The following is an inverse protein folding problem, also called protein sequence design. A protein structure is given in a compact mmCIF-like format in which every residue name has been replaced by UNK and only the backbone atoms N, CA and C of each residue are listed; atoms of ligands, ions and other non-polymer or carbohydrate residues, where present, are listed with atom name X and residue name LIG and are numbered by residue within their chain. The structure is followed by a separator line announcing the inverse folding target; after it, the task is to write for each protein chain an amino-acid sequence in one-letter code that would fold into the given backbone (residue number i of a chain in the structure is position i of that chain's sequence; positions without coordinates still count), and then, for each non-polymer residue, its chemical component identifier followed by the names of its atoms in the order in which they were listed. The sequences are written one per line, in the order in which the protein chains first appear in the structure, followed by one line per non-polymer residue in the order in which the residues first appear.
data_IF_421761467891
#
_entry.id   IF_421761467891
#
_cell.length_a   1.000
_cell.length_b   1.000
_cell.length_c   1.000
_cell.angle_alpha   90.00
_cell.angle_beta   90.00
_cell.angle_gamma   90.00
#
_symmetry.space_group_name_H-M   'P 1'
#
loop_
_entity.id
_entity.type
_entity.pdbx_description
1 polymer ?
#
# COMPACT_ATOMS: atom_id res chain seq x y z
N UNK A 1 3.40 -1.23 -7.62
CA UNK A 1 4.03 -2.56 -7.82
C UNK A 1 3.88 -3.27 -8.88
N UNK A 2 2.56 -3.43 -9.26
CA UNK A 2 2.13 -3.94 -10.32
C UNK A 2 2.56 -3.41 -11.68
N UNK A 3 2.59 -2.31 -12.41
CA UNK A 3 3.22 -1.60 -13.51
C UNK A 3 4.72 -1.58 -13.90
N UNK A 4 5.09 -2.11 -12.37
CA UNK A 4 7.18 -2.39 -12.71
C UNK A 4 7.50 -4.09 -12.60
N UNK A 5 6.25 -4.88 -12.74
CA UNK A 5 6.56 -6.21 -12.21
C UNK A 5 7.72 -6.86 -13.84
N UNK A 6 7.16 -6.58 -14.70
CA UNK A 6 7.62 -6.72 -16.07
C UNK A 6 9.46 -6.52 -16.22
N UNK A 7 10.05 -5.22 -15.41
CA UNK A 7 11.33 -4.78 -15.15
C UNK A 7 11.95 -5.55 -14.01
N UNK A 8 11.14 -5.63 -13.09
CA UNK A 8 11.42 -6.72 -11.50
C UNK A 8 11.71 -8.24 -12.09
N UNK A 9 10.83 -8.40 -12.82
CA UNK A 9 10.90 -10.07 -13.45
C UNK A 9 12.29 -9.79 -14.89
N UNK A 10 12.52 -9.08 -14.90
CA UNK A 10 13.97 -9.22 -15.86
C UNK A 10 14.98 -8.53 -15.12
N UNK A 11 15.04 -7.84 -13.96
CA UNK A 11 16.20 -7.59 -13.41
C UNK A 11 16.75 -8.73 -12.46
N UNK A 12 15.96 -9.17 -11.70
CA UNK A 12 15.86 -9.89 -10.75
C UNK A 12 15.96 -12.02 -11.21
N UNK A 13 15.47 -12.35 -12.34
CA UNK A 13 15.44 -13.45 -13.02
C UNK A 13 14.44 -14.22 -12.41
N UNK A 14 13.24 -13.63 -11.83
CA UNK A 14 12.16 -14.11 -11.20
C UNK A 14 11.55 -14.87 -12.25
N UNK A 15 11.10 -15.69 -11.60
CA UNK A 15 9.94 -16.91 -12.34
C UNK A 15 8.59 -16.34 -11.88
N UNK A 16 7.85 -16.30 -13.06
CA UNK A 16 6.17 -16.07 -12.50
C UNK A 16 5.27 -16.31 -11.97
N UNK A 17 5.98 -17.88 -11.42
CA UNK A 17 5.56 -18.06 -10.52
C UNK A 17 5.81 -17.70 -8.78
N UNK A 18 7.24 -17.36 -8.72
CA UNK A 18 7.60 -16.72 -7.71
C UNK A 18 6.31 -15.49 -7.39
N UNK A 19 6.62 -14.16 -8.24
CA UNK A 19 6.22 -13.46 -8.73
C UNK A 19 4.11 -13.63 -8.19
N UNK A 20 3.73 -14.32 -8.91
CA UNK A 20 2.40 -15.03 -8.08
C UNK A 20 2.35 -15.21 -7.27
N UNK A 21 3.40 -16.09 -6.61
CA UNK A 21 3.11 -16.34 -4.95
C UNK A 21 3.74 -15.38 -3.82
N UNK A 22 4.18 -14.06 -4.68
CA UNK A 22 4.22 -13.03 -3.63
C UNK A 22 3.41 -11.93 -3.76
N UNK A 23 2.77 -11.93 -4.40
CA UNK A 23 1.03 -11.78 -4.66
C UNK A 23 -0.10 -11.83 -3.48
N UNK A 24 0.06 -13.51 -4.33
CA UNK A 24 -0.90 -13.91 -2.93
C UNK A 24 -0.57 -13.53 -1.66
N UNK A 25 0.85 -13.97 -0.96
CA UNK A 25 1.15 -13.64 -0.08
C UNK A 25 0.57 -12.21 0.85
N UNK A 26 0.41 -11.01 -0.33
CA UNK A 26 0.27 -9.78 0.10
C UNK A 26 -1.11 -9.42 0.34
N UNK A 27 -1.86 -10.10 -0.97
CA UNK A 27 -3.20 -9.90 -0.27
C UNK A 27 -3.97 -10.79 0.42
N UNK A 28 -3.28 -11.94 1.41
CA UNK A 28 -3.10 -12.83 2.34
C UNK A 28 -3.19 -11.92 3.42
N UNK A 29 -2.28 -11.36 3.31
CA UNK A 29 -1.89 -10.28 4.82
C UNK A 29 -2.69 -9.03 4.79
N UNK A 30 -3.35 -8.53 3.68
CA UNK A 30 -4.30 -7.57 3.64
C UNK A 30 -5.70 -7.92 4.45
N UNK A 31 -6.52 -9.33 4.24
CA UNK A 31 -7.52 -9.76 4.44
C UNK A 31 -7.46 -10.50 6.20
N UNK A 32 -6.35 -10.90 6.09
CA UNK A 32 -5.97 -11.31 7.80
C UNK A 32 -6.54 -9.83 8.72
N UNK A 33 -5.62 -8.76 8.14
CA UNK A 33 -5.52 -7.54 8.81
C UNK A 33 -6.87 -6.50 8.59
N UNK A 34 -7.46 -6.95 7.84
CA UNK A 34 -8.88 -6.43 7.80
C UNK A 34 -9.87 -6.48 8.83
N UNK A 35 -9.44 -8.23 9.14
CA UNK A 35 -10.05 -8.79 10.49
C UNK A 35 -9.61 -8.07 12.21
N UNK A 36 -8.41 -8.31 11.79
CA UNK A 36 -7.48 -7.63 13.26
C UNK A 36 -8.06 -5.95 13.31
N UNK A 37 -7.66 -5.14 12.45
CA UNK A 37 -8.04 -3.61 12.50
C UNK A 37 -9.67 -3.45 12.50
N UNK A 38 -10.46 -3.95 12.44
CA UNK A 38 -12.05 -3.51 12.34
C UNK A 38 -12.15 -3.38 14.33
N UNK A 39 -12.16 -4.43 15.18
CA UNK A 39 -11.83 -4.20 16.32
C UNK A 39 -10.72 -3.35 16.80
N UNK A 40 -9.49 -3.07 16.55
CA UNK A 40 -9.22 -1.67 16.98
C UNK A 40 -8.95 -0.77 16.45
N UNK A 41 -9.84 -0.30 15.07
CA UNK A 41 -10.65 0.88 15.00
C UNK A 41 -11.84 1.52 16.22
N UNK A 42 -12.63 0.39 16.84
CA UNK A 42 -13.58 0.64 17.55
C UNK A 42 -12.84 0.91 19.23
N UNK A 43 -11.20 0.44 19.11
CA UNK A 43 -11.07 1.33 20.50
C UNK A 43 -10.10 2.35 20.09
N UNK A 44 -9.00 2.69 19.10
CA UNK A 44 -8.57 3.70 19.15
C UNK A 44 -8.89 4.91 18.64
N UNK A 45 -9.91 4.71 17.61
CA UNK A 45 -10.57 5.28 16.58
C UNK A 45 -9.90 5.13 15.15
N UNK A 46 -10.75 5.74 14.41
CA UNK A 46 -10.30 5.76 12.73
C UNK A 46 -8.83 6.62 12.69
N UNK A 47 -8.52 8.15 12.76
CA UNK A 47 -7.57 9.10 12.35
C UNK A 47 -6.48 7.96 12.84
N UNK A 48 -6.39 7.76 13.95
CA UNK A 48 -4.91 7.02 14.96
C UNK A 48 -4.61 6.19 13.89
N UNK A 49 -5.64 5.27 13.69
CA UNK A 49 -5.16 4.06 13.21
C UNK A 49 -5.02 4.12 11.94
N UNK A 50 -5.61 5.33 10.94
CA UNK A 50 -5.42 5.01 9.69
C UNK A 50 -3.91 5.55 9.20
N UNK A 51 -3.58 6.74 9.82
CA UNK A 51 -2.35 7.10 10.15
C UNK A 51 -1.15 6.57 10.74
N UNK A 52 -1.34 5.51 11.85
CA UNK A 52 -0.60 4.17 11.94
C UNK A 52 -0.16 3.19 11.15
N UNK A 53 -1.21 2.65 10.43
CA UNK A 53 -0.95 1.82 9.10
C UNK A 53 -0.20 2.48 7.96
N UNK A 54 -0.24 4.07 7.49
CA UNK A 54 0.02 4.64 6.50
C UNK A 54 1.25 4.88 6.70
N UNK A 55 1.78 5.33 8.23
CA UNK A 55 3.22 5.54 8.32
C UNK A 55 4.20 4.54 8.21
N UNK A 56 3.39 3.61 8.93
CA UNK A 56 3.73 1.81 8.90
C UNK A 56 4.08 1.44 7.24
N UNK A 57 3.05 1.37 6.24
CA UNK A 57 3.03 0.88 4.83
C UNK A 57 4.17 1.99 4.41
N UNK A 58 4.40 3.18 4.83
CA UNK A 58 5.48 3.73 3.88
C UNK A 58 7.12 3.50 3.85
N UNK A 59 7.22 2.44 4.93
CA UNK A 59 8.60 2.07 5.05
C UNK A 59 8.80 0.36 3.95
N UNK A 60 7.83 -0.10 4.24
CA UNK A 60 8.46 -1.65 3.23
C UNK A 60 8.03 -0.40 1.82
N UNK A 61 6.95 0.44 0.93
CA UNK A 61 7.10 0.63 -0.07
C UNK A 61 8.65 1.39 -0.53
N UNK A 62 8.98 2.25 0.59
CA UNK A 62 10.29 2.41 0.03
C UNK A 62 11.30 1.59 -0.09
N UNK A 63 11.52 0.53 0.54
CA UNK A 63 12.15 -0.60 0.84
C UNK A 63 12.00 -1.30 -0.53
N UNK A 64 10.36 -1.40 -1.16
CA UNK A 64 10.52 -2.19 -2.35
C UNK A 64 11.53 -2.27 -3.58
N UNK A 65 12.26 -0.49 -3.83
CA UNK A 65 13.65 -0.23 -4.68
C UNK A 65 14.76 -0.96 -3.79
N UNK A 66 15.01 -1.60 -2.51
CA UNK A 66 16.35 -2.18 -2.29
C UNK A 66 15.78 -3.69 -2.49
N UNK A 67 14.61 -4.46 -3.49
CA UNK A 67 14.93 -6.31 -3.22
C UNK A 67 15.78 -6.62 -4.43
N UNK A 68 16.25 -7.96 -3.93
CA UNK A 68 17.16 -8.48 -4.25
C UNK A 68 16.99 -10.06 -4.78
N UNK A 69 16.21 -10.71 -4.22
CA UNK A 69 15.77 -11.88 -3.82
C UNK A 69 14.06 -11.93 -4.03
N UNK A 70 13.71 -13.31 -4.56
CA UNK A 70 12.32 -14.18 -4.15
C UNK A 70 11.97 -13.90 -2.91
N UNK A 71 12.45 -14.13 -1.94
CA UNK A 71 12.10 -14.47 -0.41
C UNK A 71 11.62 -12.53 0.02
N UNK A 72 12.50 -11.67 0.08
CA UNK A 72 12.58 -10.55 -0.28
C UNK A 72 11.26 -9.73 -0.79
N UNK A 73 10.76 -10.25 -2.06
CA UNK A 73 9.44 -9.70 -2.75
C UNK A 73 8.45 -10.09 -1.74
N UNK A 74 8.80 -11.50 -0.87
CA UNK A 74 7.37 -12.01 -0.87
C UNK A 74 7.22 -10.92 0.48
N UNK A 75 8.36 -10.98 1.48
CA UNK A 75 8.35 -10.38 2.94
C UNK A 75 7.53 -8.67 2.35
N UNK A 76 8.22 -7.45 1.52
CA UNK A 76 8.16 -6.64 1.38
C UNK A 76 6.54 -6.63 0.67
N UNK A 77 5.94 -7.74 0.18
CA UNK A 77 4.12 -7.27 -0.16
C UNK A 77 3.59 -7.61 0.71
N UNK A 78 3.88 -9.04 1.76
CA UNK A 78 3.31 -8.96 2.30
C UNK A 78 2.69 -7.88 3.71
N UNK A 79 4.28 -7.11 3.92
CA UNK A 79 4.17 -5.96 4.93
C UNK A 79 3.24 -4.94 4.17
N UNK A 80 3.62 -4.65 2.51
CA UNK A 80 2.51 -3.71 2.28
C UNK A 80 1.34 -3.64 1.57
N UNK A 81 1.08 -5.00 2.08
CA UNK A 81 -0.48 -5.52 2.33
C UNK A 81 -1.18 -5.45 3.62
N UNK A 82 -0.09 -5.11 4.57
CA UNK A 82 -0.80 -4.63 5.79
C UNK A 82 -1.22 -2.98 5.83
N UNK A 83 -0.50 -2.62 4.49
CA UNK A 83 -1.37 -1.04 4.07
C UNK A 83 -2.25 -1.47 3.75
N UNK A 84 -2.85 -2.38 2.54
CA UNK A 84 -4.24 -2.54 1.81
C UNK A 84 -5.50 -2.88 2.80
N UNK A 85 -5.43 -2.89 4.07
CA UNK A 85 -6.07 -2.87 5.29
C UNK A 85 -6.55 -1.94 5.75
N UNK A 86 -6.38 -0.53 5.36
CA UNK A 86 -6.56 0.76 5.24
C UNK A 86 -8.10 1.20 5.06
N UNK A 87 -8.41 0.20 3.84
CA UNK A 87 -10.07 0.04 3.87
C UNK A 87 -11.07 0.09 4.32
N UNK A 88 -10.79 -0.90 5.39
CA UNK A 88 -11.91 -0.82 6.90
C UNK A 88 -11.92 0.10 7.32
N UNK A 89 -10.25 1.08 7.63
CA UNK A 89 -10.35 2.31 8.40
C UNK A 89 -11.41 3.17 7.33
N UNK A 90 -11.10 3.50 6.52
CA UNK A 90 -12.37 4.44 5.62
C UNK A 90 -13.45 3.74 5.75
N UNK A 91 -13.96 3.18 5.59
CA UNK A 91 -15.28 2.76 5.48
C UNK A 91 -15.97 2.99 7.30
N UNK A 92 -14.93 2.32 7.97
CA UNK A 92 -15.58 3.21 9.31
C UNK A 92 -15.81 4.16 10.05
N UNK A 93 -14.58 5.30 9.05
CA UNK A 93 -14.70 6.75 9.81
C UNK A 93 -15.90 7.08 8.72
N UNK A 94 -15.98 7.22 7.40
CA UNK A 94 -17.18 7.50 6.88
C UNK A 94 -18.28 7.41 7.17
N UNK A 95 -18.26 6.07 7.75
CA UNK A 95 -19.68 5.11 8.26
C UNK A 95 -20.41 6.13 9.80
N UNK A 96 -19.29 6.80 10.58
CA UNK A 96 -19.62 7.78 11.37
C UNK A 96 -19.55 8.86 11.68
N UNK A 97 -19.12 9.50 10.54
CA UNK A 97 -19.26 10.55 9.86
C UNK A 97 -20.77 11.29 9.57
N UNK A 98 -21.32 10.05 8.61
CA UNK A 98 -23.12 10.85 7.63
C UNK A 98 -23.19 9.80 8.69
N UNK A 99 -25.10 10.29 8.78
CA UNK A 99 -26.33 9.42 8.66
C UNK A 99 -26.33 8.65 7.86
N UNK A 100 -27.39 7.56 8.86
CA UNK A 100 -27.79 6.39 7.74
C UNK A 100 -28.27 6.38 6.72
N UNK A 101 -28.99 7.53 6.19
CA UNK A 101 -29.69 7.77 5.15
C UNK A 101 -28.35 8.38 4.11
N UNK A 102 -27.61 8.80 3.84
CA UNK A 102 -26.76 8.92 2.91
C UNK A 102 -25.18 8.00 3.05
N UNK A 103 -25.06 7.20 4.39
CA UNK A 103 -23.87 6.67 4.92
C UNK A 103 -23.27 5.63 3.38
N UNK A 104 -24.14 4.89 2.73
CA UNK A 104 -24.27 3.97 2.09
C UNK A 104 -23.71 5.08 0.47
N UNK A 105 -23.79 5.72 0.21
CA UNK A 105 -23.22 6.99 -0.87
C UNK A 105 -22.17 7.27 -0.45
N UNK A 106 -21.80 7.27 0.98
CA UNK A 106 -20.30 8.13 1.18
C UNK A 106 -19.21 7.12 1.52
N UNK A 107 -20.00 5.56 1.91
CA UNK A 107 -19.14 4.45 1.69
C UNK A 107 -18.73 4.29 0.02
N UNK A 108 -19.83 4.39 -1.28
CA UNK A 108 -19.42 4.02 -2.38
C UNK A 108 -18.67 5.05 -2.93
N UNK A 109 -18.65 6.33 -2.41
CA UNK A 109 -18.08 7.48 -3.05
C UNK A 109 -15.97 7.17 -2.84
N UNK A 110 -16.18 6.82 -1.26
CA UNK A 110 -14.83 6.75 -0.23
C UNK A 110 -14.26 5.27 -1.34
N UNK A 111 -14.95 4.25 -1.15
CA UNK A 111 -14.58 3.18 -1.65
C UNK A 111 -14.34 3.02 -3.27
N UNK A 112 -15.42 3.66 -3.92
CA UNK A 112 -14.72 3.76 -5.97
C UNK A 112 -13.14 4.31 -5.49
N UNK A 113 -13.37 5.91 -5.22
CA UNK A 113 -11.92 6.28 -4.75
C UNK A 113 -10.74 5.89 -4.74
N UNK A 114 -11.03 4.89 -3.55
CA UNK A 114 -9.98 3.70 -2.94
C UNK A 114 -9.54 2.99 -4.46
N UNK A 115 -10.70 2.34 -4.84
CA UNK A 115 -10.27 1.43 -6.12
C UNK A 115 -9.38 2.12 -7.68
N UNK A 116 -10.33 3.20 -7.71
CA UNK A 116 -9.92 4.11 -8.63
C UNK A 116 -8.08 4.78 -8.89
N UNK A 117 -7.36 4.21 -7.46
CA UNK A 117 -5.92 4.60 -6.83
C UNK A 117 -5.25 3.63 -7.66
N UNK A 118 -5.80 2.53 -7.76
CA UNK A 118 -5.22 1.65 -8.49
C UNK A 118 -5.01 1.92 -10.24
N UNK A 119 -5.59 2.34 -10.51
CA UNK A 119 -5.82 2.75 -12.50
C UNK A 119 -4.66 4.11 -12.49
N UNK A 120 -4.89 5.04 -11.34
CA UNK A 120 -3.95 5.95 -11.04
C UNK A 120 -2.41 5.64 -11.43
N UNK A 121 -2.42 4.55 -9.68
CA UNK A 121 -0.82 4.18 -9.91
C UNK A 121 -0.87 3.66 -11.42
N UNK A 122 -1.23 2.69 -11.86
CA UNK A 122 -0.56 2.53 -13.39
C UNK A 122 -0.46 3.81 -14.39
N UNK A 123 -0.84 4.79 -14.56
CA UNK A 123 -0.78 5.48 -15.48
C UNK A 123 0.46 6.64 -14.66
N UNK A 124 0.42 6.96 -13.82
CA UNK A 124 1.36 7.73 -12.99
C UNK A 124 2.78 6.82 -12.66
N UNK A 125 3.04 5.94 -12.32
CA UNK A 125 4.19 5.06 -12.06
C UNK A 125 4.56 4.55 -13.55
N UNK A 126 3.63 3.91 -14.16
CA UNK A 126 4.20 3.24 -15.61
C UNK A 126 4.39 4.30 -16.63
N UNK A 127 3.22 4.87 -16.79
CA UNK A 127 3.32 5.80 -18.32
C UNK A 127 4.18 7.44 -18.07
N UNK A 128 4.19 7.86 -16.69
CA UNK A 128 4.86 9.24 -16.46
C UNK A 128 6.33 8.96 -15.33
N UNK A 129 6.27 8.55 -14.38
CA UNK A 129 7.44 8.92 -13.39
C UNK A 129 8.65 7.71 -13.91
N UNK A 130 8.27 6.28 -14.84
CA UNK A 130 9.60 5.77 -15.16
C UNK A 130 9.95 6.00 -16.14
N UNK A 131 9.68 6.85 -17.47
CA UNK A 131 10.12 7.22 -18.80
C UNK A 131 10.92 8.46 -18.54
N UNK A 132 10.49 9.33 -17.21
CA UNK A 132 10.49 10.40 -16.89
C UNK A 132 12.06 9.87 -16.05
N UNK A 133 12.17 9.33 -15.28
CA UNK A 133 13.66 8.65 -14.18
C UNK A 133 14.13 7.93 -15.34
N UNK A 134 13.77 7.05 -16.42
CA UNK A 134 14.83 6.49 -17.63
C UNK A 134 15.50 7.88 -18.39
N UNK A 135 14.65 8.98 -19.10
CA UNK A 135 15.39 10.69 -19.52
C UNK A 135 16.39 11.27 -18.42
N UNK A 136 16.44 11.12 -17.17
CA UNK A 136 16.95 11.63 -16.08
C UNK A 136 18.04 10.97 -15.92
N UNK A 137 18.39 9.41 -15.97
CA UNK A 137 19.47 8.96 -15.61
C UNK A 137 20.37 8.81 -17.06
N UNK A 138 20.12 9.25 -18.22
CA UNK A 138 20.61 9.20 -19.46
C UNK A 138 20.34 7.59 -20.28
N UNK A 139 20.23 7.34 -21.21
CA UNK A 139 19.91 5.96 -21.79
C UNK A 139 21.78 5.87 -21.69
N UNK A 140 21.93 4.61 -20.98
CA UNK A 140 23.26 3.78 -21.42
C UNK A 140 22.88 3.05 -22.51
N UNK A 141 23.82 3.25 -23.76
CA UNK A 141 23.43 2.60 -25.09
C UNK A 141 24.00 1.04 -25.00
N UNK A 142 25.02 0.61 -23.84
CA UNK A 142 25.49 -0.61 -23.68
C UNK A 142 24.19 -1.62 -23.05
N UNK A 143 23.44 -1.02 -22.37
CA UNK A 143 22.12 -1.72 -22.20
C UNK A 143 21.06 -1.92 -22.65
N UNK A 144 20.67 -1.14 -23.52
CA UNK A 144 19.29 -1.04 -24.42
C UNK A 144 19.22 -2.97 -25.55
N UNK A 145 20.50 -3.28 -25.68
CA UNK A 145 20.53 -4.39 -26.52
C UNK A 145 20.54 -5.69 -26.12
N UNK A 146 20.22 -5.92 -25.04
CA UNK A 146 19.68 -6.95 -23.83
C UNK A 146 18.23 -7.40 -23.77
N UNK A 147 17.65 -6.77 -24.64
CA UNK A 147 15.84 -6.79 -23.99
C UNK A 147 15.09 -7.62 -25.46
N UNK A 148 15.49 -7.44 -26.43
CA UNK A 148 15.45 -8.09 -27.53
C UNK A 148 15.84 -9.73 -27.65
N UNK A 149 16.79 -9.85 -26.52
CA UNK A 149 17.21 -11.32 -26.80
C UNK A 149 16.58 -12.09 -25.90
N UNK A 150 16.22 -13.18 -26.62
CA UNK A 150 15.29 -14.56 -25.65
C UNK A 150 16.15 -15.02 -24.55
N UNK A 151 17.64 -15.00 -24.79
CA UNK A 151 18.52 -15.27 -23.62
C UNK A 151 19.46 -14.56 -22.87
N UNK A 152 18.52 -13.41 -22.88
CA UNK A 152 19.15 -12.16 -21.78
C UNK A 152 20.12 -12.63 -20.88
N UNK A 153 19.89 -13.77 -20.12
CA UNK A 153 20.37 -14.56 -19.14
C UNK A 153 22.24 -14.29 -19.24
N UNK A 154 22.32 -15.18 -20.27
CA UNK A 154 23.73 -15.46 -20.98
C UNK A 154 24.68 -13.90 -21.65
N UNK A 155 23.87 -13.21 -22.16
CA UNK A 155 24.53 -11.66 -22.49
C UNK A 155 25.29 -11.10 -21.23
N UNK A 156 24.35 -10.98 -20.06
CA UNK A 156 24.59 -10.55 -18.41
C UNK A 156 26.24 -11.29 -18.15
N UNK A 157 26.71 -11.74 -18.92
CA UNK A 157 27.90 -12.14 -18.13
C UNK A 157 29.32 -10.95 -18.49
N UNK A 158 28.84 -9.89 -19.53
CA UNK A 158 29.65 -9.37 -20.38
C UNK A 158 29.98 -7.88 -19.60
N UNK A 159 29.15 -7.27 -18.92
CA UNK A 159 29.00 -5.80 -18.09
C UNK A 159 30.09 -6.60 -16.92
N UNK A 160 30.54 -5.09 -16.37
CA UNK A 160 31.18 -4.36 -14.82
C UNK A 160 29.83 -5.30 -14.22
N UNK A 161 30.47 -5.61 -12.96
CA UNK A 161 29.75 -5.96 -11.87
C UNK A 161 28.71 -4.67 -11.02
N UNK A 162 29.35 -3.78 -11.49
CA UNK A 162 29.05 -2.72 -10.55
C UNK A 162 28.62 -1.50 -11.71
N UNK A 163 28.12 -2.23 -13.00
CA UNK A 163 26.92 -1.05 -13.92
C UNK A 163 25.59 -1.29 -13.37
N UNK A 164 25.16 -0.46 -12.83
CA UNK A 164 23.27 -0.51 -12.57
C UNK A 164 22.87 -0.20 -13.77
N UNK A 165 22.06 -0.61 -14.73
CA UNK A 165 21.65 -0.13 -15.94
C UNK A 165 20.42 1.12 -15.54
N UNK A 166 20.43 1.90 -16.19
CA UNK A 166 19.44 2.93 -16.31
C UNK A 166 18.00 2.46 -16.10
N UNK A 167 17.39 1.48 -16.51
CA UNK A 167 16.13 0.69 -15.84
C UNK A 167 15.93 0.44 -14.60
N UNK A 168 17.16 0.03 -14.26
CA UNK A 168 17.80 -0.24 -12.34
C UNK A 168 17.48 0.32 -11.58
N UNK A 169 18.18 1.50 -12.04
CA UNK A 169 17.68 2.92 -11.53
C UNK A 169 16.33 3.30 -11.13
N UNK A 170 16.43 3.72 -12.53
CA UNK A 170 14.31 4.22 -12.53
C UNK A 170 13.82 3.60 -11.59
N UNK A 171 13.25 2.33 -12.05
CA UNK A 171 12.12 1.32 -11.13
C UNK A 171 12.70 0.98 -9.65
N UNK A 172 13.81 1.54 -8.80
CA UNK A 172 14.24 1.35 -7.42
C UNK A 172 14.09 3.01 -7.28
N UNK A 173 14.03 3.95 -7.67
CA UNK A 173 13.65 5.48 -7.31
C UNK A 173 12.33 5.66 -7.50
N UNK A 174 11.61 4.74 -8.48
CA UNK A 174 10.15 5.47 -8.51
C UNK A 174 9.47 4.75 -7.16
N UNK A 175 9.96 3.86 -6.63
CA UNK A 175 9.42 2.97 -5.40
C UNK A 175 9.20 4.48 -4.11
N UNK A 176 10.10 5.12 -4.55
CA UNK A 176 10.49 6.81 -3.07
C UNK A 176 9.23 7.35 -3.73
N UNK A 177 8.59 7.82 -4.38
CA UNK A 177 7.35 8.76 -4.81
C UNK A 177 6.10 8.43 -3.82
N UNK A 178 5.62 7.04 -4.18
CA UNK A 178 4.49 6.61 -3.17
C UNK A 178 4.78 6.56 -1.68
N UNK A 179 6.06 6.11 -1.73
CA UNK A 179 6.24 6.36 0.10
C UNK A 179 6.31 7.58 0.80
N UNK A 180 6.91 8.74 -0.25
CA UNK A 180 6.73 10.24 0.53
C UNK A 180 5.32 10.46 0.68
N UNK A 181 4.92 10.48 -0.38
CA UNK A 181 3.19 10.88 -0.71
C UNK A 181 2.29 10.25 0.71
N UNK A 182 2.54 8.38 0.68
CA UNK A 182 1.92 7.83 1.90
C UNK A 182 2.61 8.27 3.52
N UNK A 183 3.42 8.96 3.22
CA UNK A 183 3.86 9.30 4.35
C UNK A 183 3.51 10.60 4.62
N UNK A 184 3.34 11.81 3.61
CA UNK A 184 2.80 12.94 3.64
C UNK A 184 1.16 13.00 4.15
N UNK A 185 0.81 12.22 3.45
CA UNK A 185 -0.67 11.30 3.70
C UNK A 185 -0.89 11.39 5.09
N UNK A 186 -0.39 10.34 6.05
CA UNK A 186 -0.70 10.01 7.56
C UNK A 186 0.01 11.08 7.79
N UNK A 187 0.53 12.03 8.03
CA UNK A 187 1.02 13.46 8.86
C UNK A 187 0.07 14.25 8.87
N UNK A 188 -0.60 14.30 7.43
CA UNK A 188 -1.76 15.46 6.97
C UNK A 188 -3.40 14.85 7.95
N UNK A 189 -3.40 13.80 8.37
CA UNK A 189 -4.86 13.41 8.77
C UNK A 189 -4.01 13.47 10.25
N UNK A 190 -3.02 13.30 10.98
CA UNK A 190 -3.02 13.56 12.18
C UNK A 190 -3.54 14.88 12.66
N UNK A 191 -2.93 16.07 11.62
CA UNK A 191 -2.97 17.70 12.05
C UNK A 191 -4.38 18.11 11.50
N UNK A 192 -5.06 17.43 10.85
CA UNK A 192 -6.20 18.15 9.78
C UNK A 192 -7.34 17.21 10.12
N UNK A 193 -7.62 16.15 10.88
CA UNK A 193 -9.00 15.30 10.91
C UNK A 193 -9.82 14.83 12.29
N UNK A 194 -10.58 14.95 12.01
CA UNK A 194 -11.29 14.36 13.50
C UNK A 194 -11.77 12.87 13.11
N UNK A 195 -11.61 12.38 14.66
CA UNK A 195 -12.17 11.37 14.58
C UNK A 195 -13.63 10.95 14.23
N UNK A 196 -14.84 11.65 14.79
CA UNK A 196 -16.46 12.24 14.90
C UNK A 196 -16.51 13.27 14.54
N UNK A 197 -17.72 13.41 14.54
CA UNK A 197 -18.41 14.43 14.40
C UNK A 197 -18.41 15.77 15.31
N UNK A 198 -17.91 14.50 17.00
CA UNK A 198 -18.04 15.11 18.52
C UNK A 198 -17.18 15.26 18.87
N UNK A 199 -15.92 14.90 17.45
CA UNK A 199 -14.25 15.30 18.28
C UNK A 199 -13.87 13.83 18.15
N UNK A 200 -12.38 14.30 19.09
CA UNK A 200 -11.58 13.06 18.84
C UNK A 200 -12.04 12.00 20.13
N UNK A 201 -11.85 10.85 19.86
CA UNK A 201 -12.11 9.85 20.51
C UNK A 201 -11.79 9.57 21.90
N UNK A 202 -10.65 10.16 22.01
CA UNK A 202 -9.89 10.40 23.39
C UNK A 202 -10.62 11.30 24.05
N UNK A 203 -10.49 12.28 23.73
CA UNK A 203 -11.50 13.61 24.37
C UNK A 203 -13.20 12.95 24.75
N UNK A 204 -13.81 11.84 23.93
CA UNK A 204 -14.96 11.67 24.08
C UNK A 204 -14.60 10.23 25.16
N UNK A 205 -13.61 9.66 25.25
CA UNK A 205 -13.56 8.58 26.43
C UNK A 205 -12.97 9.04 28.15
N UNK A 206 -12.59 10.52 27.86
CA UNK A 206 -11.99 11.32 29.33
C UNK A 206 -12.99 11.84 29.38
N UNK A 207 -13.98 12.49 28.88
CA UNK A 207 -15.07 12.80 29.37
C UNK A 207 -16.61 12.18 29.88
N UNK A 208 -16.61 11.14 29.32
CA UNK A 208 -17.12 9.94 29.64
C UNK A 208 -18.48 10.15 28.49
N UNK A 209 -18.15 10.63 27.49
CA UNK A 209 -18.99 10.49 26.84
C UNK A 209 -19.21 9.20 25.60
N UNK A 210 -18.32 8.86 25.54
CA UNK A 210 -17.94 7.41 24.83
C UNK A 210 -17.37 6.06 25.71
N UNK A 211 -18.73 5.20 25.93
CA UNK A 211 -17.99 3.60 27.05
C UNK A 211 -16.55 3.31 26.06
N UNK A 212 -15.65 2.74 26.88
CA UNK A 212 -14.55 2.24 26.17
C UNK A 212 -14.94 1.08 26.28
N UNK A 213 -15.29 0.80 24.18
CA UNK A 213 -15.91 -0.48 24.19
C UNK A 213 -14.05 -1.29 24.15
N UNK A 214 -14.43 -2.54 24.75
CA UNK A 214 -13.32 -3.76 24.54
C UNK A 214 -13.18 -4.56 23.20
N UNK A 215 -12.26 -4.55 22.24
CA UNK A 215 -11.81 -5.32 20.92
C UNK A 215 -12.39 -6.82 21.40
N UNK A 216 -12.15 -7.37 21.91
CA UNK A 216 -12.91 -8.57 21.91
C UNK A 216 -14.21 -8.72 21.98
N UNK A 217 -15.16 -7.75 22.82
CA UNK A 217 -16.62 -7.65 22.88
C UNK A 217 -17.14 -7.34 21.82
N UNK A 218 -16.54 -6.10 20.64
CA UNK A 218 -16.83 -5.81 19.31
C UNK A 218 -16.79 -6.89 18.53
N UNK A 219 -15.34 -7.81 18.58
CA UNK A 219 -15.61 -8.92 17.60
C UNK A 219 -16.68 -9.86 17.91
N UNK A 220 -16.79 -10.26 18.74
CA UNK A 220 -17.86 -10.80 19.71
C UNK A 220 -19.02 -10.99 19.32
N UNK A 221 -19.67 -9.12 19.13
CA UNK A 221 -21.11 -8.53 18.52
C UNK A 221 -21.10 -8.17 17.57
N UNK A 222 -19.93 -8.53 16.60
CA UNK A 222 -20.34 -8.70 15.03
C UNK A 222 -20.45 -10.31 14.91
N UNK A 223 -19.48 -11.23 15.36
CA UNK A 223 -19.79 -12.48 14.86
C UNK A 223 -20.97 -13.31 15.40
N UNK A 224 -22.10 -12.70 16.15
CA UNK A 224 -23.03 -13.44 16.75
C UNK A 224 -24.15 -12.24 16.66
N UNK A 225 -24.21 -10.94 16.04
CA UNK A 225 -24.90 -10.00 15.54
C UNK A 225 -25.56 -10.48 14.18
N UNK A 226 -26.50 -11.12 14.18
CA UNK A 226 -27.36 -11.66 12.35
C UNK A 226 -28.15 -10.52 12.11
N UNK A 227 -28.19 -9.40 12.38
CA UNK A 227 -28.81 -8.19 12.32
C UNK A 227 -28.42 -6.83 11.91
N UNK A 228 -26.49 -6.80 12.08
CA UNK A 228 -26.21 -5.67 11.55
C UNK A 228 -25.44 -6.05 9.92
#
# INVERSE_FOLDING_TARGET
AAPLLTEIKGDLGLTKQQIWNSSIAGVGSTIFMRFVNGPLCDKYGPRIMMSCILAFACIPTALTGTVASAVDLVIIRMLIGIGGSTFVMCQYWSSRMFTKEVVGTANALCGGWGNLGGGVTQLVVGSLLFPMFKAIYGDDEDCENWRDDDNWIDTRKDLPWDTMCASEKAWRTVCVVPAVVTALTAWWILGHSEDSPKGNYWELKENGAMPSISATNSFREGAYNVNT
#
